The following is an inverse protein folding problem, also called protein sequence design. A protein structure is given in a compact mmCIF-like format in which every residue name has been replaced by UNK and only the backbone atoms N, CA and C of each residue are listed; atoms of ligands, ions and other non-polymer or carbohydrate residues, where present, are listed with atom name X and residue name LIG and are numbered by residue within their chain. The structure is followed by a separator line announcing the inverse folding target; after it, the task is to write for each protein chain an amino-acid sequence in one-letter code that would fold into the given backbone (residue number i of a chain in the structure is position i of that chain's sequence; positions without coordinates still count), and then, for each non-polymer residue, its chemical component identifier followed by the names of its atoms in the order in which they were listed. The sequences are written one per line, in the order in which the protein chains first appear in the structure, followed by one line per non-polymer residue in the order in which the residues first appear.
data_IF_308248772567
#
_entry.id   IF_308248772567
#
_cell.length_a   1.000
_cell.length_b   1.000
_cell.length_c   1.000
_cell.angle_alpha   90.00
_cell.angle_beta   90.00
_cell.angle_gamma   90.00
#
_symmetry.space_group_name_H-M   'P 1'
#
loop_
_entity.id
_entity.type
_entity.pdbx_description
1 polymer ?
#
# COMPACT_ATOMS: atom_id res chain seq x y z
N UNK A 1 18.22 5.46 26.04
CA UNK A 1 17.57 4.94 24.88
C UNK A 1 16.74 5.34 24.47
N UNK A 2 16.61 5.84 23.24
CA UNK A 2 16.16 6.47 21.72
C UNK A 2 14.73 5.65 21.35
N UNK A 3 13.52 6.21 22.04
CA UNK A 3 12.81 4.93 21.66
C UNK A 3 11.35 5.58 20.50
N UNK A 4 11.08 5.13 20.16
CA UNK A 4 9.82 5.45 18.78
C UNK A 4 8.48 5.31 19.28
N UNK A 5 7.70 6.14 19.10
CA UNK A 5 5.94 5.82 19.73
C UNK A 5 5.32 6.55 19.17
N UNK A 6 4.14 5.25 18.78
CA UNK A 6 2.85 6.32 18.24
C UNK A 6 2.07 6.87 18.99
N UNK A 7 1.48 8.08 18.91
CA UNK A 7 0.35 8.75 19.91
C UNK A 7 -0.69 8.44 18.86
N UNK A 8 -1.73 7.76 19.66
CA UNK A 8 -2.78 7.32 19.21
C UNK A 8 -3.76 8.60 19.29
N UNK A 9 -4.78 8.77 17.86
CA UNK A 9 -5.53 10.66 18.25
C UNK A 9 -6.54 10.14 19.15
N UNK A 10 -7.04 9.07 19.99
CA UNK A 10 -7.92 9.01 20.95
C UNK A 10 -7.56 9.34 22.07
N UNK A 11 -8.53 9.27 23.25
CA UNK A 11 -8.30 10.04 24.44
C UNK A 11 -8.36 8.86 25.73
N UNK A 12 -7.18 7.77 25.03
CA UNK A 12 -6.67 6.77 26.38
C UNK A 12 -5.33 7.38 27.05
N UNK A 13 -5.33 7.09 28.44
CA UNK A 13 -4.43 7.76 29.26
C UNK A 13 -3.56 5.73 29.94
N UNK A 14 -4.51 5.08 30.06
CA UNK A 14 -3.66 3.46 29.93
C UNK A 14 -3.67 2.47 29.03
N UNK A 15 -2.61 1.60 28.82
CA UNK A 15 -2.55 0.40 28.43
C UNK A 15 -4.05 -0.21 28.35
N UNK A 16 -4.84 -0.73 29.22
CA UNK A 16 -6.20 -1.20 29.62
C UNK A 16 -7.38 -0.39 28.47
N UNK A 17 -7.48 1.23 28.90
CA UNK A 17 -8.10 1.79 27.36
C UNK A 17 -7.99 1.87 26.26
N UNK A 18 -6.44 1.36 26.09
CA UNK A 18 -6.26 1.29 24.64
C UNK A 18 -6.39 -0.35 24.21
N UNK A 19 -6.28 -1.53 25.14
CA UNK A 19 -6.93 -2.57 24.88
C UNK A 19 -8.27 -2.15 23.81
N UNK A 20 -8.81 -2.15 25.17
CA UNK A 20 -10.21 -1.51 25.03
C UNK A 20 -10.93 -1.47 23.90
N UNK A 21 -9.64 -0.31 22.84
CA UNK A 21 -9.45 0.29 21.58
C UNK A 21 -9.79 -1.44 20.40
N UNK A 22 -9.28 -2.13 21.23
CA UNK A 22 -8.86 -3.20 20.16
C UNK A 22 -7.45 -3.67 19.73
N UNK A 23 -6.68 -2.45 20.25
CA UNK A 23 -5.33 -2.07 19.91
C UNK A 23 -4.24 -3.36 20.65
N UNK A 24 -3.54 -3.91 20.08
CA UNK A 24 -2.59 -5.06 20.55
C UNK A 24 -1.29 -5.55 20.04
N UNK A 25 -0.54 -5.59 20.35
CA UNK A 25 0.57 -6.34 20.50
C UNK A 25 0.38 -7.26 19.18
N UNK A 26 1.15 -6.81 18.21
CA UNK A 26 1.20 -7.56 16.87
C UNK A 26 0.05 -6.57 16.06
N UNK A 27 -0.26 -5.88 16.27
CA UNK A 27 -1.26 -4.65 15.19
C UNK A 27 -0.14 -4.30 14.28
N UNK A 28 -0.45 -4.31 13.02
CA UNK A 28 -0.30 -3.37 11.90
C UNK A 28 -0.39 -2.19 12.39
N UNK A 29 0.90 -1.27 11.83
CA UNK A 29 0.92 0.20 11.68
C UNK A 29 1.21 0.54 10.60
N UNK A 30 0.33 1.28 9.64
CA UNK A 30 1.09 2.06 8.06
C UNK A 30 0.82 3.40 8.26
N UNK A 31 2.32 3.75 7.57
CA UNK A 31 2.06 4.99 7.34
C UNK A 31 1.41 5.61 6.29
N UNK A 32 0.50 7.22 6.68
CA UNK A 32 0.04 7.53 5.50
C UNK A 32 1.19 7.84 4.02
N UNK A 33 0.63 7.16 2.85
CA UNK A 33 1.31 7.53 1.82
C UNK A 33 1.60 8.85 1.33
N UNK A 34 0.72 9.61 1.71
CA UNK A 34 0.24 11.03 1.37
C UNK A 34 0.41 11.18 -0.26
N UNK A 35 -0.04 10.49 -0.99
CA UNK A 35 0.02 10.04 -2.80
C UNK A 35 -0.42 11.70 -3.52
N UNK A 36 0.19 11.95 -4.09
CA UNK A 36 -0.28 13.25 -4.94
C UNK A 36 0.09 13.20 -6.90
N UNK A 37 -0.60 13.49 -7.34
CA UNK A 37 -0.48 13.08 -8.94
C UNK A 37 -0.58 14.94 -9.22
N UNK A 38 0.55 15.21 -9.45
CA UNK A 38 0.66 16.71 -10.00
C UNK A 38 0.20 16.87 -11.27
N UNK A 39 0.10 18.94 -11.39
CA UNK A 39 -0.26 19.39 -12.41
C UNK A 39 0.82 18.46 -13.55
N UNK A 40 1.81 18.56 -13.02
CA UNK A 40 3.03 18.38 -14.30
C UNK A 40 2.88 16.82 -14.68
N UNK A 41 2.22 16.06 -13.99
CA UNK A 41 2.41 14.71 -14.41
C UNK A 41 2.93 13.79 -13.70
N UNK A 42 3.80 14.28 -12.51
CA UNK A 42 4.48 13.32 -11.81
C UNK A 42 3.40 12.74 -10.67
N UNK A 43 3.87 11.50 -10.18
CA UNK A 43 3.39 11.27 -9.10
C UNK A 43 4.18 10.36 -7.67
N UNK A 44 3.98 11.44 -6.86
CA UNK A 44 4.66 11.40 -5.72
C UNK A 44 3.86 10.23 -4.62
N UNK A 45 4.93 9.52 -3.59
CA UNK A 45 4.03 9.20 -2.18
C UNK A 45 5.16 8.04 -1.62
N UNK A 46 5.21 7.55 -0.44
CA UNK A 46 5.70 7.14 0.10
C UNK A 46 6.04 5.74 0.30
N UNK A 47 4.93 4.83 -0.95
CA UNK A 47 4.63 3.49 -1.10
C UNK A 47 4.88 3.17 -2.24
N UNK A 48 5.35 4.11 -3.43
CA UNK A 48 5.02 3.68 -4.51
C UNK A 48 6.37 2.46 -5.03
N UNK A 49 7.37 2.29 -4.72
CA UNK A 49 7.44 1.06 -4.73
C UNK A 49 7.14 -0.14 -3.92
N UNK A 50 6.81 -1.40 -4.35
CA UNK A 50 6.76 -1.45 -5.24
C UNK A 50 5.09 -1.91 -6.09
N UNK A 51 4.31 -0.95 -5.89
CA UNK A 51 2.58 -0.92 -6.06
C UNK A 51 2.98 -0.13 -7.19
N UNK A 52 3.64 0.63 -8.26
CA UNK A 52 3.52 0.92 -9.69
C UNK A 52 3.86 -0.03 -10.15
N UNK A 53 4.76 -1.17 -10.22
CA UNK A 53 5.12 -2.43 -11.00
C UNK A 53 3.72 -3.13 -11.24
N UNK A 54 2.77 -3.09 -10.06
CA UNK A 54 1.71 -3.67 -9.61
C UNK A 54 0.77 -3.53 -10.82
N UNK A 55 0.67 -2.03 -10.92
CA UNK A 55 -0.30 -1.41 -11.64
C UNK A 55 -0.22 -1.31 -13.06
N UNK A 56 1.07 -1.26 -13.42
CA UNK A 56 1.70 -1.58 -15.11
C UNK A 56 0.80 -3.33 -15.16
N UNK A 57 1.34 -4.09 -14.62
CA UNK A 57 0.98 -5.35 -14.88
C UNK A 57 -0.88 -5.67 -14.89
N UNK A 58 -1.14 -5.19 -13.88
CA UNK A 58 -2.71 -5.08 -14.20
C UNK A 58 -3.00 -4.33 -15.45
N UNK A 59 -2.54 -3.25 -15.49
CA UNK A 59 -3.39 -2.27 -16.48
C UNK A 59 -2.55 -3.32 -17.95
N UNK A 60 -1.55 -3.82 -18.00
CA UNK A 60 -1.43 -4.37 -19.42
C UNK A 60 -2.00 -5.77 -19.24
N UNK A 61 -2.33 -6.50 -18.33
CA UNK A 61 -3.48 -7.71 -18.87
C UNK A 61 -4.90 -7.19 -19.11
N UNK A 62 -5.04 -5.88 -18.01
CA UNK A 62 -6.91 -5.77 -19.08
C UNK A 62 -6.90 -5.37 -20.01
N UNK A 63 -6.03 -4.66 -20.70
CA UNK A 63 -5.73 -4.23 -22.18
C UNK A 63 -5.44 -5.11 -22.82
N UNK A 64 -4.86 -6.39 -22.53
CA UNK A 64 -4.69 -8.02 -23.55
C UNK A 64 -5.46 -8.37 -23.67
N UNK A 65 -6.80 -8.75 -22.51
CA UNK A 65 -7.77 -9.10 -22.74
C UNK A 65 -8.60 -8.60 -23.79
N UNK A 66 -8.50 -7.63 -24.00
CA UNK A 66 -9.20 -7.36 -25.63
C UNK A 66 -8.70 -7.44 -26.48
N UNK A 67 -7.61 -7.62 -26.93
CA UNK A 67 -6.88 -7.81 -27.60
C UNK A 67 -7.08 -9.84 -28.28
N UNK A 68 -7.09 -9.44 -29.91
CA UNK A 68 -7.77 -10.77 -30.74
C UNK A 68 -6.00 -11.67 -30.26
N UNK A 69 -4.94 -11.20 -30.22
CA UNK A 69 -3.56 -11.44 -30.45
C UNK A 69 -3.32 -12.30 -29.62
N UNK A 70 -2.58 -13.88 -29.32
CA UNK A 70 -2.28 -14.66 -28.07
C UNK A 70 -0.62 -14.00 -28.35
N UNK A 71 -0.14 -14.42 -26.96
CA UNK A 71 0.94 -14.06 -26.35
C UNK A 71 1.82 -15.53 -27.25
N UNK A 72 2.62 -15.27 -27.32
CA UNK A 72 3.53 -16.61 -27.97
C UNK A 72 4.09 -17.97 -26.82
N UNK A 73 3.83 -17.58 -25.94
CA UNK A 73 4.26 -18.17 -24.50
C UNK A 73 3.27 -17.89 -22.94
N UNK A 74 2.93 -18.95 -22.55
CA UNK A 74 2.50 -19.03 -21.13
C UNK A 74 3.75 -17.84 -20.54
N UNK A 75 2.74 -16.55 -19.79
CA UNK A 75 3.24 -15.95 -18.98
C UNK A 75 2.86 -16.13 -17.80
N UNK A 76 3.44 -16.56 -16.52
CA UNK A 76 3.01 -16.02 -15.64
C UNK A 76 3.58 -14.85 -14.39
N UNK A 77 2.51 -14.08 -14.06
CA UNK A 77 2.47 -12.37 -13.44
C UNK A 77 2.86 -13.19 -11.53
N UNK A 78 3.95 -12.82 -11.11
CA UNK A 78 3.24 -13.13 -9.63
C UNK A 78 3.60 -12.25 -8.96
N UNK A 79 2.55 -11.70 -7.94
CA UNK A 79 2.62 -10.74 -7.30
C UNK A 79 2.62 -11.27 -5.77
N UNK A 80 3.86 -10.64 -4.93
CA UNK A 80 4.21 -11.31 -3.67
C UNK A 80 4.12 -10.48 -2.54
#
# INVERSE_FOLDING_TARGET
QEHIEVRIDEKVTSADETRELGIDVGDFVSFDPRTEVTASGFIKSRHLDDKVSVAIIIEFLKQYRHREDRLPHTIQFYIS
#
